data_IF_804716425364
#
_entry.id   IF_804716425364
#
_cell.length_a   1.000
_cell.length_b   1.000
_cell.length_c   1.000
_cell.angle_alpha   90.00
_cell.angle_beta   90.00
_cell.angle_gamma   90.00
#
_symmetry.space_group_name_H-M   'P 1'
#
loop_
_entity.id
_entity.type
_entity.pdbx_description
1 polymer ?
#
# COMPACT_ATOMS: atom_id res chain seq x y z
N UNK A 1 0.43 28.23 4.06
CA UNK A 1 0.62 27.26 5.12
C UNK A 1 0.86 25.56 4.04
N UNK A 2 1.81 25.03 3.60
CA UNK A 2 2.04 24.04 3.23
C UNK A 2 1.10 23.35 3.27
N UNK A 3 0.73 22.35 2.03
CA UNK A 3 -0.38 21.54 1.92
C UNK A 3 0.36 20.04 2.12
N UNK A 4 0.27 19.94 3.84
CA UNK A 4 1.26 18.47 3.94
C UNK A 4 0.40 17.56 3.70
N UNK A 5 -1.10 17.36 3.26
CA UNK A 5 -1.76 16.05 3.00
C UNK A 5 -1.33 15.94 1.37
N UNK A 6 -1.52 17.44 0.97
CA UNK A 6 -0.63 16.78 -0.73
C UNK A 6 0.89 16.02 -0.64
N UNK A 7 1.79 17.21 0.04
CA UNK A 7 2.84 16.08 0.32
C UNK A 7 3.04 14.22 0.45
N UNK A 8 1.95 14.27 1.31
CA UNK A 8 2.56 13.18 1.60
C UNK A 8 1.26 12.29 0.76
N UNK A 9 0.23 12.50 -0.41
CA UNK A 9 -0.14 11.92 -1.82
C UNK A 9 0.25 11.76 -2.99
N UNK A 10 1.49 13.07 -2.55
CA UNK A 10 2.75 12.53 -3.63
C UNK A 10 3.51 11.79 -3.41
N UNK A 11 3.83 11.78 -2.31
CA UNK A 11 5.48 10.74 -1.80
C UNK A 11 4.71 9.15 -1.97
N UNK A 12 2.78 9.14 -1.85
CA UNK A 12 2.54 7.28 -1.61
C UNK A 12 2.60 7.13 -3.42
N UNK A 13 1.87 8.08 -3.73
CA UNK A 13 2.16 7.59 -5.80
C UNK A 13 3.32 7.63 -6.14
N UNK A 14 4.55 8.22 -5.70
CA UNK A 14 5.84 7.96 -6.54
C UNK A 14 6.21 6.43 -6.03
N UNK A 15 5.88 6.23 -4.55
CA UNK A 15 6.43 4.86 -4.00
C UNK A 15 5.66 3.95 -4.77
N UNK A 16 4.08 3.88 -5.23
CA UNK A 16 3.48 2.80 -5.50
C UNK A 16 3.80 3.03 -6.98
N UNK A 17 4.12 4.51 -7.95
CA UNK A 17 4.29 3.95 -9.34
C UNK A 17 6.40 3.15 -9.07
N UNK A 18 6.71 3.17 -8.85
CA UNK A 18 8.34 2.64 -8.73
C UNK A 18 7.86 0.59 -8.20
N UNK A 19 6.74 0.63 -7.45
CA UNK A 19 6.29 -0.64 -7.50
C UNK A 19 5.58 -1.22 -8.79
N UNK A 20 4.72 -0.17 -8.95
CA UNK A 20 4.67 -0.72 -10.88
C UNK A 20 5.42 -1.05 -11.43
N UNK A 21 6.43 0.17 -11.48
CA UNK A 21 7.71 -0.43 -12.63
C UNK A 21 8.15 -1.76 -12.04
N UNK A 22 8.32 -1.66 -10.87
CA UNK A 22 9.00 -3.22 -10.66
C UNK A 22 7.89 -4.57 -10.94
N UNK A 23 6.52 -4.39 -10.74
CA UNK A 23 6.00 -5.55 -11.59
C UNK A 23 5.84 -5.68 -12.72
N UNK A 24 5.45 -4.39 -13.69
CA UNK A 24 5.94 -4.36 -14.70
C UNK A 24 7.27 -5.26 -15.40
N UNK A 25 8.13 -5.07 -14.88
CA UNK A 25 9.10 -5.49 -14.97
C UNK A 25 9.55 -7.05 -14.71
N UNK A 26 8.81 -7.84 -13.76
CA UNK A 26 8.55 -8.81 -13.32
C UNK A 26 9.67 -9.26 -12.05
N UNK A 27 9.93 -8.13 -11.31
CA UNK A 27 10.68 -8.17 -10.29
C UNK A 27 10.12 -8.42 -9.00
N UNK A 28 8.67 -8.07 -9.14
CA UNK A 28 7.93 -7.62 -7.81
C UNK A 28 6.16 -8.41 -8.39
N UNK A 29 5.53 -9.28 -7.89
CA UNK A 29 4.20 -9.56 -8.11
C UNK A 29 2.93 -8.18 -7.59
N UNK A 30 2.44 -8.52 -8.16
CA UNK A 30 1.34 -7.50 -7.46
C UNK A 30 1.29 -7.64 -6.84
N UNK A 31 0.34 -8.38 -5.83
CA UNK A 31 0.37 -8.88 -4.14
C UNK A 31 1.56 -8.50 -3.81
N UNK A 32 2.51 -8.71 -4.13
CA UNK A 32 3.73 -7.98 -2.86
C UNK A 32 3.44 -6.13 -3.02
N UNK A 33 3.51 -5.86 -4.39
CA UNK A 33 3.54 -4.67 -4.63
C UNK A 33 2.69 -3.90 -3.57
N UNK A 34 1.27 -4.19 -3.58
CA UNK A 34 0.17 -3.42 -3.08
C UNK A 34 0.20 -4.21 -2.07
N UNK A 35 0.69 -5.04 -1.06
CA UNK A 35 0.95 -4.99 0.54
C UNK A 35 1.85 -4.16 0.74
N UNK A 36 2.93 -4.15 -0.10
CA UNK A 36 4.46 -2.77 0.69
C UNK A 36 3.65 -1.47 0.19
N UNK A 37 2.79 -0.87 -0.56
CA UNK A 37 2.29 0.22 -0.94
C UNK A 37 1.03 0.38 0.42
N UNK A 38 0.26 -0.40 0.96
CA UNK A 38 -0.09 -0.64 1.98
C UNK A 38 0.37 -0.35 3.68
N UNK A 39 1.13 -0.93 3.77
CA UNK A 39 2.05 -1.05 4.43
C UNK A 39 2.84 0.31 5.18
N UNK A 40 3.55 0.88 3.92
CA UNK A 40 4.39 1.94 3.53
C UNK A 40 2.73 3.28 3.67
N UNK A 41 2.12 3.24 3.47
CA UNK A 41 0.99 4.11 3.25
C UNK A 41 -0.01 4.15 4.98
N UNK A 42 0.13 3.22 5.21
CA UNK A 42 -0.72 2.80 6.79
C UNK A 42 0.50 4.02 7.90
N UNK A 43 1.81 3.77 7.68
CA UNK A 43 2.90 4.25 7.97
C UNK A 43 2.81 6.25 7.78
N UNK A 44 2.72 6.01 6.68
CA UNK A 44 2.82 7.61 6.65
C UNK A 44 1.76 8.47 6.88
N UNK A 45 0.47 7.43 6.96
CA UNK A 45 -0.99 7.84 7.79
C UNK A 45 -0.87 8.42 9.27
N UNK A 46 0.12 7.22 9.94
CA UNK A 46 0.28 7.15 11.61
C UNK A 46 1.68 8.58 11.39
N UNK A 47 2.45 8.45 10.58
CA UNK A 47 2.96 9.48 11.07
C UNK A 47 2.25 11.16 10.92
N UNK A 48 2.11 10.88 9.69
CA UNK A 48 0.88 12.12 9.53
C UNK A 48 0.34 12.80 10.58
N UNK A 49 -0.47 11.71 11.59
CA UNK A 49 -0.98 12.29 12.57
C UNK A 49 -0.07 11.99 13.76
N UNK A 50 1.19 12.13 13.88
CA UNK A 50 1.93 12.58 14.56
C UNK A 50 2.21 13.87 14.77
N UNK A 51 2.58 14.49 13.54
CA UNK A 51 2.82 15.76 13.08
C UNK A 51 1.73 16.46 13.22
N UNK A 52 0.27 16.35 13.50
CA UNK A 52 -0.86 17.02 13.08
C UNK A 52 -1.45 17.30 11.91
N UNK A 53 -1.14 16.40 10.86
CA UNK A 53 -1.80 16.50 9.84
C UNK A 53 -3.28 16.42 9.70
N UNK A 54 -3.87 17.54 9.21
CA UNK A 54 -5.53 17.21 9.21
C UNK A 54 -5.91 16.43 8.20
N UNK A 55 -6.89 15.37 8.12
CA UNK A 55 -7.75 15.10 7.02
C UNK A 55 -7.23 14.02 6.12
N UNK A 56 -6.61 13.45 7.21
CA UNK A 56 -5.96 12.04 6.64
C UNK A 56 -6.52 11.21 5.75
N UNK A 57 -8.03 11.44 5.85
CA UNK A 57 -9.14 10.30 4.88
C UNK A 57 -8.84 10.82 3.73
N UNK A 58 -8.61 12.00 2.57
CA UNK A 58 -7.56 11.77 1.38
C UNK A 58 -6.70 11.04 1.64
N UNK A 59 -5.49 10.78 2.39
CA UNK A 59 -4.57 10.05 2.14
C UNK A 59 -4.70 8.63 1.93
N UNK A 60 -5.84 7.94 3.00
CA UNK A 60 -6.37 6.94 3.14
C UNK A 60 -6.94 6.39 2.16
N UNK A 61 -7.73 7.31 1.18
CA UNK A 61 -8.67 6.92 0.01
C UNK A 61 -7.67 6.62 -0.74
N UNK A 62 -6.55 7.32 -1.03
CA UNK A 62 -5.66 7.36 -2.25
C UNK A 62 -5.09 6.31 -2.13
N UNK A 63 -4.29 5.71 -0.82
CA UNK A 63 -3.95 4.08 -0.58
C UNK A 63 -4.46 3.35 -0.61
N UNK A 64 -5.90 3.52 -0.29
CA UNK A 64 -6.87 2.49 -0.89
C UNK A 64 -7.16 2.17 -2.96
N UNK A 65 -7.01 3.31 -3.36
CA UNK A 65 -7.29 3.09 -4.50
C UNK A 65 -5.83 2.79 -5.27
N UNK A 66 -4.64 3.28 -4.94
CA UNK A 66 -3.45 2.66 -5.43
C UNK A 66 -3.13 1.24 -5.38
N UNK A 67 -3.52 0.97 -4.35
CA UNK A 67 -3.57 -0.49 -3.80
C UNK A 67 -3.86 -1.63 -4.53
N UNK A 68 -5.64 -1.15 -4.89
CA UNK A 68 -6.34 -1.87 -5.82
C UNK A 68 -6.22 -1.35 -7.31
N UNK A 69 -5.66 -0.71 -7.73
CA UNK A 69 -5.16 -0.59 -8.90
C UNK A 69 -3.52 -1.77 -9.26
N UNK A 70 -2.60 -1.74 -8.00
CA UNK A 70 -1.83 -2.26 -8.53
C UNK A 70 -2.84 -3.79 -8.43
N UNK A 71 -3.64 -4.37 -7.52
CA UNK A 71 -3.56 -5.74 -7.32
C UNK A 71 -5.57 -5.76 -7.08
N UNK A 72 -5.57 -6.24 -8.66
CA UNK A 72 -6.99 -6.07 -8.93
C UNK A 72 -7.87 -7.91 -8.00
N UNK A 73 -6.97 -8.26 -7.37
CA UNK A 73 -7.32 -9.71 -6.43
C UNK A 73 -7.11 -9.45 -4.94
N UNK A 74 -6.81 -8.24 -4.50
CA UNK A 74 -6.54 -7.49 -3.29
C UNK A 74 -7.50 -8.49 -2.22
N UNK A 75 -8.63 -8.60 -2.37
CA UNK A 75 -9.30 -8.57 -1.46
C UNK A 75 -8.86 -9.92 -0.89
N UNK A 76 -8.88 -10.68 -1.79
CA UNK A 76 -8.54 -12.81 -2.02
C UNK A 76 -6.76 -12.45 -1.73
N UNK A 77 -6.28 -11.47 -1.95
CA UNK A 77 -4.71 -11.62 -1.22
C UNK A 77 -5.08 -11.38 0.61
N UNK A 78 -5.69 -10.44 1.27
CA UNK A 78 -5.55 -9.86 1.93
C UNK A 78 -5.77 -11.32 3.07
N UNK A 79 -7.29 -11.63 2.55
CA UNK A 79 -7.76 -13.22 2.95
C UNK A 79 -6.55 -14.30 3.40
N UNK A 80 -5.99 -14.16 2.02
CA UNK A 80 -4.54 -15.32 2.24
C UNK A 80 -3.75 -14.98 3.30
N UNK A 81 -3.63 -13.82 3.65
CA UNK A 81 -2.56 -13.15 4.26
C UNK A 81 -2.82 -13.32 5.96
N UNK A 82 -4.16 -13.16 5.79
CA UNK A 82 -5.03 -13.43 7.66
C UNK A 82 -5.13 -14.71 7.26
N UNK A 83 -5.35 -15.58 6.59
CA UNK A 83 -5.16 -16.71 6.88
C UNK A 83 -3.49 -17.72 6.95
N UNK A 84 -2.92 -17.35 6.34
CA UNK A 84 -1.76 -17.89 6.42
C UNK A 84 -1.41 -18.06 7.79
N UNK A 85 -0.73 -19.60 8.11
CA UNK A 85 -0.12 -20.02 9.32
C UNK A 85 1.29 -20.47 8.99
N UNK A 86 1.80 -20.18 10.12
CA UNK A 86 2.07 -19.22 10.82
C UNK A 86 1.60 -17.97 9.88
N UNK A 87 1.83 -17.07 11.29
CA UNK A 87 1.54 -15.40 10.35
C UNK A 87 2.77 -14.77 9.77
N UNK A 88 1.91 -15.00 8.51
CA UNK A 88 3.05 -15.02 7.12
C UNK A 88 2.87 -14.51 5.81
N UNK A 89 3.88 -14.11 4.52
CA UNK A 89 3.36 -13.27 3.72
C UNK A 89 2.57 -14.13 3.00
N UNK A 90 1.38 -14.50 2.40
CA UNK A 90 1.10 -15.55 1.66
C UNK A 90 0.70 -14.35 0.22
N UNK A 91 1.70 -14.12 -0.53
CA UNK A 91 1.76 -13.53 -1.95
C UNK A 91 1.44 -13.99 -3.05
N UNK A 92 1.38 -15.17 -2.65
CA UNK A 92 1.03 -15.67 -4.62
C UNK A 92 0.12 -17.52 -4.24
N UNK A 93 -0.91 -17.07 -2.69
CA UNK A 93 -1.91 -17.81 -2.72
C UNK A 93 -1.31 -18.93 -2.38
N UNK A 94 0.09 -19.37 -1.68
CA UNK A 94 0.82 -20.21 -1.14
C UNK A 94 1.10 -19.56 0.22
N UNK A 95 1.52 -19.97 1.25
CA UNK A 95 1.69 -19.19 2.64
C UNK A 95 2.92 -20.44 2.50
N UNK A 96 4.19 -19.28 2.51
CA UNK A 96 5.71 -20.35 3.00
C UNK A 96 6.26 -20.03 4.01
#
# INVERSE_FOLDING_TARGET
MTDNIGALIEEIQRYAGNRVHDVTRGAETPALAALMVEKFGEGLVKAGYLLGVERTDALRREIDRLVREIDADYPAHLQCRFEARPAGLAINGKAH
#
